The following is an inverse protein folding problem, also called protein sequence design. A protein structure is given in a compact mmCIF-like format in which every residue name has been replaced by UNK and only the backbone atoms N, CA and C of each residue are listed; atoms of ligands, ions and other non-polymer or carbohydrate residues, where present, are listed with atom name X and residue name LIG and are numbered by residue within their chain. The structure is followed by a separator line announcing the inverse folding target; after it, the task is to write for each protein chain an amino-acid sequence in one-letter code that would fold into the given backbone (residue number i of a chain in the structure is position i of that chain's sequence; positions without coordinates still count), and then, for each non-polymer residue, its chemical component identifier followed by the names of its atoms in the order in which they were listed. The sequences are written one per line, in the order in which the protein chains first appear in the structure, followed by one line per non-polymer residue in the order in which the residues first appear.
data_IF_652835407555
#
_entry.id   IF_652835407555
#
_cell.length_a   1.000
_cell.length_b   1.000
_cell.length_c   1.000
_cell.angle_alpha   90.00
_cell.angle_beta   90.00
_cell.angle_gamma   90.00
#
_symmetry.space_group_name_H-M   'P 1'
#
loop_
_entity.id
_entity.type
_entity.pdbx_description
1 polymer ?
#
# COMPACT_ATOMS: atom_id res chain seq x y z
N UNK A 1 18.34 -2.35 7.70
CA UNK A 1 17.78 -1.78 6.59
C UNK A 1 17.33 -3.04 5.47
N UNK A 2 16.20 -2.28 4.72
CA UNK A 2 14.85 -3.11 4.21
C UNK A 2 14.46 -2.69 3.14
N UNK A 3 15.55 -1.73 2.34
CA UNK A 3 15.10 -0.80 1.43
C UNK A 3 14.86 -1.56 0.15
N UNK A 4 15.63 -2.52 -0.06
CA UNK A 4 15.83 -3.99 -1.08
C UNK A 4 15.43 -5.50 -0.61
N UNK A 5 14.34 -5.63 -1.99
CA UNK A 5 14.03 -6.97 -1.27
C UNK A 5 15.44 -8.34 -1.25
N UNK A 6 16.32 -7.58 -1.76
CA UNK A 6 17.44 -8.32 -1.45
C UNK A 6 18.05 -8.77 0.22
N UNK A 7 17.68 -7.06 1.11
CA UNK A 7 18.16 -7.38 2.44
C UNK A 7 16.52 -7.88 2.89
N UNK A 8 15.36 -7.69 2.19
CA UNK A 8 14.37 -8.48 2.78
C UNK A 8 14.75 -9.95 3.10
N UNK A 9 15.19 -10.40 1.99
CA UNK A 9 15.56 -11.81 1.83
C UNK A 9 16.58 -12.44 2.92
N UNK A 10 17.67 -11.42 3.02
CA UNK A 10 18.18 -11.91 4.06
C UNK A 10 17.51 -11.86 5.56
N UNK A 11 16.98 -10.78 5.53
CA UNK A 11 16.37 -10.73 6.98
C UNK A 11 15.22 -12.11 7.14
N UNK A 12 14.69 -12.41 5.98
CA UNK A 12 13.82 -13.51 6.27
C UNK A 12 15.10 -14.59 6.34
N UNK A 13 16.06 -14.92 6.01
CA UNK A 13 16.86 -16.23 6.16
C UNK A 13 17.41 -15.92 7.57
N UNK A 14 17.68 -14.87 8.00
CA UNK A 14 17.91 -15.04 9.47
C UNK A 14 16.76 -15.34 10.80
N UNK A 15 15.58 -14.97 10.37
CA UNK A 15 14.46 -15.13 10.77
C UNK A 15 14.28 -16.57 10.44
N UNK A 16 13.92 -17.78 9.66
CA UNK A 16 14.01 -18.94 9.88
C UNK A 16 14.96 -19.79 10.18
N UNK A 17 16.29 -18.76 10.30
CA UNK A 17 17.69 -19.54 10.83
C UNK A 17 16.88 -19.72 12.78
N UNK A 18 16.34 -18.56 13.38
CA UNK A 18 15.87 -18.66 14.06
C UNK A 18 14.15 -19.25 14.47
N UNK A 19 13.67 -20.27 13.76
CA UNK A 19 12.88 -20.77 13.97
C UNK A 19 11.53 -19.57 14.09
N UNK A 20 11.77 -18.46 13.32
CA UNK A 20 10.21 -17.75 13.10
C UNK A 20 9.53 -18.19 12.03
N UNK A 21 8.39 -18.59 12.10
CA UNK A 21 7.39 -19.76 11.39
C UNK A 21 6.63 -18.77 10.13
N UNK A 22 6.55 -17.64 10.38
CA UNK A 22 6.02 -16.49 9.07
C UNK A 22 7.12 -15.16 9.26
N UNK A 23 7.84 -15.30 8.62
CA UNK A 23 8.70 -14.06 7.93
C UNK A 23 8.39 -12.95 6.97
N UNK A 24 7.14 -13.55 6.26
CA UNK A 24 6.92 -12.21 5.04
C UNK A 24 5.04 -13.40 5.27
N UNK A 25 4.34 -11.88 5.12
CA UNK A 25 3.16 -12.03 4.77
C UNK A 25 2.58 -10.75 4.18
N UNK A 26 1.47 -10.87 2.83
CA UNK A 26 1.58 -10.23 2.41
C UNK A 26 -0.37 -10.11 2.07
N UNK A 27 -1.02 -8.34 2.19
CA UNK A 27 -2.33 -8.87 1.85
C UNK A 27 -2.25 -7.97 0.03
N UNK A 28 -3.71 -8.11 -0.28
CA UNK A 28 -4.02 -7.16 -2.24
C UNK A 28 -2.61 -7.97 -2.94
N UNK A 29 -2.74 -9.10 -3.07
CA UNK A 29 -1.36 -9.63 -3.58
C UNK A 29 -1.29 -9.20 -4.69
N UNK A 30 -2.12 -9.17 -5.78
CA UNK A 30 -1.91 -8.28 -7.41
C UNK A 30 -1.73 -6.87 -7.22
N UNK A 31 -2.79 -6.26 -5.93
CA UNK A 31 -2.45 -4.79 -6.22
C UNK A 31 -0.87 -4.52 -5.50
N UNK A 32 -0.01 -5.48 -4.82
CA UNK A 32 1.24 -4.77 -4.30
C UNK A 32 2.03 -5.62 -4.86
N UNK A 33 2.20 -6.91 -5.46
CA UNK A 33 3.33 -7.59 -6.05
C UNK A 33 3.28 -7.51 -7.52
N UNK A 34 2.20 -7.06 -8.11
CA UNK A 34 2.60 -6.81 -9.53
C UNK A 34 1.89 -5.26 -10.12
N UNK A 35 1.09 -4.85 -10.14
CA UNK A 35 0.43 -3.50 -10.35
C UNK A 35 1.30 -2.08 -9.38
N UNK A 36 1.56 -1.92 -7.95
CA UNK A 36 2.59 -1.38 -7.29
C UNK A 36 4.03 -1.76 -7.42
N UNK A 37 3.91 -3.16 -7.93
CA UNK A 37 5.76 -3.33 -8.24
C UNK A 37 5.85 -2.54 -9.57
N UNK A 38 4.77 -2.58 -9.96
CA UNK A 38 5.44 -2.31 -11.91
C UNK A 38 5.54 -0.87 -11.88
N UNK A 39 4.66 0.41 -10.90
CA UNK A 39 4.68 1.11 -10.84
C UNK A 39 6.01 1.87 -10.07
N UNK A 40 6.56 1.59 -9.09
CA UNK A 40 7.74 1.25 -8.03
C UNK A 40 8.71 1.39 -9.16
N UNK A 41 9.03 0.56 -10.12
CA UNK A 41 10.23 0.13 -10.62
C UNK A 41 9.70 0.58 -12.05
N UNK A 42 9.15 1.45 -12.27
CA UNK A 42 9.01 2.08 -13.27
C UNK A 42 8.73 1.05 -14.79
N UNK A 43 8.28 0.21 -14.58
CA UNK A 43 7.58 -0.89 -15.16
C UNK A 43 5.98 -0.32 -16.06
N UNK A 44 6.09 -0.67 -17.35
CA UNK A 44 4.51 -1.04 -17.90
C UNK A 44 3.73 -2.25 -17.26
N UNK A 45 2.94 -1.82 -17.22
CA UNK A 45 1.89 -2.92 -16.41
C UNK A 45 1.02 -3.44 -17.81
N UNK A 46 0.66 -2.43 -18.73
CA UNK A 46 -0.03 -2.86 -20.24
C UNK A 46 0.64 -1.33 -21.14
N UNK A 47 0.62 -1.80 -22.24
CA UNK A 47 0.30 -1.50 -23.54
C UNK A 47 -0.20 0.35 -23.25
N UNK A 48 -0.06 0.99 -24.49
CA UNK A 48 -0.90 2.38 -24.58
C UNK A 48 -1.16 3.32 -23.59
N UNK A 49 -0.11 3.53 -22.71
CA UNK A 49 0.29 4.10 -21.28
C UNK A 49 -0.67 3.87 -20.58
N UNK A 50 -0.25 2.47 -19.91
CA UNK A 50 -1.26 1.36 -19.07
C UNK A 50 -2.58 1.19 -19.04
N UNK A 51 -3.35 1.67 -20.78
CA UNK A 51 -4.82 1.72 -21.00
C UNK A 51 -5.59 2.65 -21.26
N UNK A 52 -4.64 3.65 -21.13
CA UNK A 52 -4.96 5.25 -21.27
C UNK A 52 -5.33 5.59 -22.31
N UNK A 53 -4.57 5.49 -23.29
CA UNK A 53 -5.03 5.76 -24.83
C UNK A 53 -5.31 4.75 -25.65
N UNK A 54 -6.25 3.87 -25.15
CA UNK A 54 -7.31 2.88 -26.07
C UNK A 54 -7.55 2.21 -25.23
N UNK A 55 -8.90 1.16 -26.54
CA UNK A 55 -9.19 0.16 -25.37
C UNK A 55 -8.84 -1.28 -25.96
N UNK A 56 -8.08 -0.93 -27.56
CA UNK A 56 -7.03 -2.11 -27.27
C UNK A 56 -6.20 -2.73 -26.68
N UNK A 57 -5.30 -2.49 -25.36
CA UNK A 57 -4.82 -2.17 -24.76
C UNK A 57 -4.23 -3.84 -24.00
N UNK A 58 -2.71 -4.58 -24.41
CA UNK A 58 -2.03 -5.65 -23.91
C UNK A 58 -2.00 -5.66 -22.97
N UNK A 59 -1.81 -6.54 -21.79
CA UNK A 59 -1.24 -6.71 -20.70
C UNK A 59 0.44 -6.80 -20.83
N UNK A 60 1.50 -6.36 -20.17
CA UNK A 60 2.91 -6.57 -20.56
C UNK A 60 3.44 -6.61 -18.51
N UNK A 61 2.84 -7.00 -17.87
CA UNK A 61 3.33 -7.55 -16.89
C UNK A 61 4.50 -8.80 -16.26
N UNK A 62 4.80 -9.09 -17.56
CA UNK A 62 5.64 -10.60 -17.54
C UNK A 62 7.15 -10.45 -18.33
N UNK A 63 7.59 -9.32 -18.09
CA UNK A 63 8.85 -8.53 -18.00
C UNK A 63 9.82 -9.42 -17.38
N UNK A 64 11.26 -9.87 -17.37
CA UNK A 64 12.20 -10.24 -16.43
C UNK A 64 12.11 -10.28 -15.44
N UNK A 65 11.98 -8.65 -14.80
CA UNK A 65 11.84 -8.14 -13.79
C UNK A 65 10.52 -8.88 -12.73
N UNK A 66 9.37 -8.94 -13.34
CA UNK A 66 8.06 -9.17 -12.82
C UNK A 66 8.55 -10.62 -12.63
N UNK A 67 8.80 -11.56 -14.06
CA UNK A 67 9.35 -12.93 -13.61
C UNK A 67 9.90 -13.58 -12.22
N UNK A 68 11.12 -12.14 -12.23
CA UNK A 68 11.84 -12.92 -11.15
C UNK A 68 11.06 -12.40 -9.69
N UNK A 69 10.52 -11.32 -9.70
CA UNK A 69 9.98 -11.11 -8.39
C UNK A 69 9.20 -11.87 -7.77
N UNK A 70 8.21 -12.81 -8.92
CA UNK A 70 7.19 -13.75 -8.71
C UNK A 70 7.69 -14.68 -8.28
N UNK A 71 9.49 -15.54 -9.05
CA UNK A 71 9.54 -16.38 -8.91
C UNK A 71 10.34 -16.66 -7.28
N UNK A 72 10.73 -15.59 -6.74
CA UNK A 72 11.70 -14.84 -5.81
C UNK A 72 10.42 -15.35 -4.50
N UNK A 73 9.10 -14.65 -4.33
CA UNK A 73 8.09 -15.33 -3.63
C UNK A 73 7.63 -16.08 -3.74
N UNK A 74 7.67 -17.01 -4.40
CA UNK A 74 6.90 -18.52 -4.55
C UNK A 74 8.40 -19.33 -4.44
N UNK A 75 9.63 -18.99 -4.14
CA UNK A 75 10.47 -19.55 -4.11
C UNK A 75 10.42 -19.58 -2.02
N UNK A 76 10.42 -18.70 -1.95
CA UNK A 76 10.30 -18.02 -0.25
C UNK A 76 9.46 -18.52 0.37
N UNK A 77 7.80 -18.81 -0.12
CA UNK A 77 6.74 -19.64 0.05
C UNK A 77 6.91 -21.29 -0.15
N UNK A 78 8.02 -21.62 -0.95
CA UNK A 78 8.43 -23.20 -0.44
C UNK A 78 9.45 -23.24 0.53
N UNK A 79 10.25 -22.33 0.77
CA UNK A 79 10.90 -22.26 2.03
C UNK A 79 10.62 -22.01 3.25
N UNK A 80 8.92 -21.32 3.40
CA UNK A 80 8.02 -21.38 4.40
C UNK A 80 8.68 -19.81 5.35
N UNK A 81 9.56 -19.23 4.45
CA UNK A 81 10.09 -17.86 4.88
C UNK A 81 8.70 -16.88 4.11
N UNK A 82 7.78 -17.22 3.21
CA UNK A 82 6.69 -16.26 2.97
C UNK A 82 5.11 -17.09 2.83
N UNK A 83 4.63 -17.09 3.89
CA UNK A 83 2.81 -17.45 3.42
C UNK A 83 1.67 -16.71 3.03
N UNK A 84 1.00 -17.15 1.89
CA UNK A 84 -0.20 -17.43 1.70
C UNK A 84 -1.04 -17.08 2.67
N UNK A 85 -1.42 -16.26 3.72
CA UNK A 85 -2.79 -16.79 4.49
C UNK A 85 -3.94 -15.66 4.00
N UNK A 86 -4.45 -15.57 3.05
CA UNK A 86 -6.17 -15.51 2.55
C UNK A 86 -6.14 -14.16 1.25
N UNK A 87 -6.94 -13.90 0.53
CA UNK A 87 -7.71 -12.81 0.08
C UNK A 87 -7.19 -11.54 0.61
N UNK A 88 -7.55 -10.59 -0.54
CA UNK A 88 -7.51 -9.57 0.10
C UNK A 88 -6.77 -8.96 1.27
N UNK A 89 -6.75 -8.17 2.65
CA UNK A 89 -6.37 -8.03 3.44
C UNK A 89 -6.76 -9.19 4.48
N UNK A 90 -7.05 -10.17 4.47
CA UNK A 90 -6.85 -11.61 5.49
C UNK A 90 -6.29 -11.66 6.08
N UNK A 91 -4.56 -11.34 5.56
CA UNK A 91 -3.69 -11.98 6.38
C UNK A 91 -3.00 -11.11 7.37
N UNK A 92 -3.96 -9.65 7.36
CA UNK A 92 -3.23 -8.78 8.37
C UNK A 92 -3.61 -8.94 9.61
N UNK A 93 -4.46 -10.22 9.97
CA UNK A 93 -5.36 -11.07 11.61
C UNK A 93 -3.55 -10.90 12.11
N UNK A 94 -3.65 -12.21 10.97
CA UNK A 94 -1.93 -12.82 11.49
C UNK A 94 -0.65 -11.77 11.97
N UNK A 95 -0.53 -10.98 10.98
CA UNK A 95 0.30 -9.71 11.28
C UNK A 95 -0.07 -9.43 12.70
N UNK A 96 -1.34 -8.88 12.72
CA UNK A 96 -2.01 -8.03 14.42
C UNK A 96 -1.75 -8.79 15.65
N UNK A 97 -1.83 -10.10 15.36
CA UNK A 97 -1.36 -11.11 16.10
C UNK A 97 0.20 -11.66 16.83
N UNK A 98 0.47 -10.90 16.09
CA UNK A 98 2.80 -11.12 16.29
C UNK A 98 2.72 -12.47 15.44
N UNK A 99 2.10 -13.42 14.44
CA UNK A 99 2.34 -14.34 13.65
C UNK A 99 3.11 -14.09 12.58
N UNK A 100 3.72 -13.39 11.85
CA UNK A 100 4.49 -12.82 11.40
C UNK A 100 4.92 -11.55 11.29
N UNK A 101 6.26 -11.16 10.80
CA UNK A 101 7.69 -10.75 11.20
C UNK A 101 7.39 -9.30 9.93
N UNK A 102 7.04 -9.59 9.18
CA UNK A 102 6.72 -8.71 7.99
C UNK A 102 5.81 -8.71 7.33
N UNK A 103 4.77 -7.64 6.79
CA UNK A 103 3.64 -7.66 6.49
C UNK A 103 3.39 -6.69 5.01
N UNK A 104 3.07 -6.77 4.03
CA UNK A 104 2.89 -5.28 2.77
C UNK A 104 1.55 -5.57 2.93
N UNK A 105 1.20 -4.39 3.18
CA UNK A 105 -0.13 -3.56 3.41
C UNK A 105 -0.50 -2.34 2.25
N UNK A 106 -1.46 -2.07 2.73
CA UNK A 106 -2.44 -0.70 1.62
C UNK A 106 -2.15 0.14 3.24
N UNK A 107 -1.75 1.47 3.45
CA UNK A 107 -1.98 2.71 4.09
C UNK A 107 -3.13 2.45 5.17
N UNK A 108 -4.49 2.37 4.46
CA UNK A 108 -5.58 1.87 5.04
C UNK A 108 -5.32 0.99 6.18
N UNK A 109 -4.75 0.13 6.33
CA UNK A 109 -4.51 -0.98 7.28
C UNK A 109 -3.74 -0.34 8.69
N UNK A 110 -3.15 1.04 8.56
CA UNK A 110 -2.55 1.45 9.82
C UNK A 110 -3.79 1.35 10.58
N UNK A 111 -4.50 1.60 10.87
CA UNK A 111 -5.57 1.94 12.31
C UNK A 111 -5.50 1.06 12.74
N UNK A 112 -6.13 -0.09 11.81
CA UNK A 112 -6.31 -1.35 12.62
C UNK A 112 -5.18 -2.10 13.36
N UNK A 113 -4.13 -2.15 12.61
CA UNK A 113 -2.56 -2.68 13.15
C UNK A 113 -2.60 -2.24 14.75
N UNK A 114 -2.37 -0.54 14.50
CA UNK A 114 -2.10 0.34 15.45
C UNK A 114 -3.04 -0.28 16.57
N UNK A 115 -4.29 -0.17 16.53
CA UNK A 115 -5.44 -0.86 17.58
C UNK A 115 -5.40 -2.03 17.96
N UNK A 116 -5.06 -3.03 16.92
CA UNK A 116 -4.98 -4.14 17.39
C UNK A 116 -3.78 -5.21 18.14
N UNK A 117 -2.57 -4.25 17.46
CA UNK A 117 -1.20 -4.95 17.71
C UNK A 117 -0.75 -5.09 19.08
N UNK A 118 -0.09 -5.78 19.59
CA UNK A 118 0.31 -5.98 21.13
C UNK A 118 1.81 -5.83 21.13
N UNK A 119 2.61 -5.32 19.86
CA UNK A 119 3.59 -5.29 19.95
C UNK A 119 4.06 -4.30 19.27
N UNK A 120 5.35 -3.11 19.15
CA UNK A 120 6.12 -1.86 18.73
C UNK A 120 5.97 -2.76 17.00
N UNK A 121 5.47 -1.87 16.33
CA UNK A 121 6.42 -1.72 14.51
C UNK A 121 6.45 -0.96 13.77
N UNK A 122 7.15 -0.70 12.74
CA UNK A 122 7.55 0.10 12.04
C UNK A 122 6.99 0.28 10.81
N UNK A 123 7.07 1.52 9.95
CA UNK A 123 6.47 1.57 8.27
C UNK A 123 8.14 2.03 7.69
N UNK A 124 8.36 1.14 6.65
CA UNK A 124 8.97 1.29 5.66
C UNK A 124 8.39 1.24 4.03
N UNK A 125 8.90 2.18 3.38
CA UNK A 125 8.58 2.06 1.76
C UNK A 125 8.95 0.19 1.30
N UNK A 126 8.28 0.06 0.30
CA UNK A 126 8.24 -1.32 -0.32
C UNK A 126 9.89 -1.69 -0.54
N UNK A 127 10.03 -2.73 -0.98
CA UNK A 127 11.45 -3.16 -1.40
C UNK A 127 11.63 -3.15 -3.02
N UNK A 128 12.68 -2.57 -3.22
CA UNK A 128 13.26 -2.32 -4.90
C UNK A 128 14.27 -3.63 -5.21
N UNK A 129 14.52 -3.69 -6.12
CA UNK A 129 15.63 -4.26 -6.94
C UNK A 129 16.41 -3.44 -7.47
N UNK A 130 17.64 -3.29 -6.54
CA UNK A 130 18.88 -2.10 -6.97
C UNK A 130 19.29 -2.32 -8.66
N UNK A 131 18.76 -3.19 -9.43
CA UNK A 131 19.38 -3.45 -10.38
C UNK A 131 18.49 -2.56 -11.72
N UNK A 132 17.16 -1.97 -11.37
CA UNK A 132 16.64 -1.41 -11.72
C UNK A 132 16.32 0.78 -11.91
N UNK A 133 16.28 1.32 -12.60
CA UNK A 133 15.72 2.78 -12.50
C UNK A 133 15.30 2.87 -10.66
N UNK A 134 15.57 4.08 -10.51
CA UNK A 134 15.22 4.87 -8.96
C UNK A 134 13.93 4.81 -8.74
N UNK A 135 13.37 4.05 -7.82
CA UNK A 135 12.62 4.22 -7.19
C UNK A 135 11.77 5.25 -7.41
N UNK A 136 10.27 4.67 -7.86
CA UNK A 136 8.99 5.29 -8.51
C UNK A 136 8.04 5.84 -7.54
N UNK A 137 7.39 6.28 -7.44
CA UNK A 137 5.92 6.41 -6.73
C UNK A 137 5.11 4.78 -6.88
N UNK A 138 4.60 4.40 -5.70
CA UNK A 138 3.48 3.37 -5.81
C UNK A 138 1.92 4.22 -6.70
N UNK A 139 1.13 2.88 -6.93
CA UNK A 139 -0.02 3.75 -7.48
C UNK A 139 -0.82 3.84 -5.93
N UNK A 140 -1.75 5.41 -6.61
CA UNK A 140 -2.58 5.59 -5.02
C UNK A 140 -3.99 4.95 -5.53
N UNK A 141 -4.43 3.10 -4.18
CA UNK A 141 -5.73 2.92 -4.16
C UNK A 141 -6.67 3.94 -3.63
N UNK A 142 -7.54 3.24 -2.95
CA UNK A 142 -9.05 3.57 -2.20
C UNK A 142 -9.86 3.59 -2.36
N UNK A 143 -10.79 4.27 -2.67
CA UNK A 143 -12.18 4.25 -3.11
C UNK A 143 -12.49 6.19 -3.78
N UNK A 144 -13.68 6.50 -4.37
CA UNK A 144 -14.11 7.66 -4.94
C UNK A 144 -15.85 7.83 -4.47
N UNK A 145 -16.10 8.84 -4.37
CA UNK A 145 -17.85 9.21 -4.29
C UNK A 145 -17.79 9.68 -5.77
N UNK A 146 -19.32 9.09 -5.89
CA UNK A 146 -19.98 9.36 -7.50
C UNK A 146 -21.21 10.26 -7.16
N UNK A 147 -21.49 11.30 -7.46
CA UNK A 147 -22.99 11.92 -7.63
C UNK A 147 -23.86 10.66 -8.93
N UNK A 148 -24.83 10.50 -8.63
CA UNK A 148 -25.59 9.84 -9.64
C UNK A 148 -26.29 10.56 -10.18
N UNK A 149 -26.48 10.52 -11.56
CA UNK A 149 -27.53 11.32 -12.36
C UNK A 149 -28.95 11.04 -12.24
N UNK A 150 -30.06 11.62 -12.80
CA UNK A 150 -31.16 11.52 -12.76
C UNK A 150 -31.78 11.98 -11.24
N UNK A 151 -31.04 12.42 -10.37
CA UNK A 151 -31.13 13.07 -9.22
C UNK A 151 -32.17 14.65 -9.34
N UNK A 152 -32.85 15.07 -8.45
CA UNK A 152 -33.36 16.54 -8.50
C UNK A 152 -32.55 17.29 -8.49
N UNK A 153 -32.84 18.67 -8.96
CA UNK A 153 -32.12 20.11 -8.47
C UNK A 153 -31.76 20.17 -6.72
N UNK A 154 -32.40 19.76 -6.02
CA UNK A 154 -32.44 19.99 -4.29
C UNK A 154 -31.32 18.58 -3.57
N UNK A 155 -31.93 18.23 -4.39
CA UNK A 155 -30.83 16.60 -4.00
C UNK A 155 -29.22 16.55 -4.40
N UNK A 156 -29.36 17.05 -5.95
CA UNK A 156 -28.40 17.49 -6.42
C UNK A 156 -27.45 18.47 -5.89
N UNK A 157 -28.09 19.70 -5.24
CA UNK A 157 -27.53 20.89 -4.04
C UNK A 157 -27.04 20.28 -2.86
N UNK A 158 -28.01 19.03 -2.17
CA UNK A 158 -27.79 18.92 -1.39
C UNK A 158 -26.00 17.79 -1.73
N UNK A 159 -26.39 16.89 -2.28
CA UNK A 159 -24.87 16.41 -2.49
C UNK A 159 -23.42 17.19 -2.67
N UNK A 160 -23.95 18.06 -3.37
CA UNK A 160 -22.74 19.19 -3.39
C UNK A 160 -22.20 19.70 -2.57
N UNK A 161 -23.27 20.11 -1.43
CA UNK A 161 -22.40 20.84 0.09
C UNK A 161 -21.84 19.34 0.70
N UNK A 162 -22.53 18.43 0.87
CA UNK A 162 -21.73 17.45 1.44
C UNK A 162 -20.20 16.93 0.91
N UNK A 163 -20.06 16.85 -0.22
CA UNK A 163 -19.08 16.46 -1.25
C UNK A 163 -17.72 17.70 -0.45
N UNK A 164 -18.45 19.03 -0.70
CA UNK A 164 -18.08 20.30 -0.22
C UNK A 164 -17.54 20.27 1.00
N UNK A 165 -18.20 19.71 1.61
CA UNK A 165 -17.81 19.58 3.39
C UNK A 165 -16.56 18.32 3.57
N UNK A 166 -17.05 17.73 2.69
CA UNK A 166 -15.97 15.99 2.92
C UNK A 166 -14.71 16.66 2.40
N UNK A 167 -14.73 17.93 1.87
CA UNK A 167 -13.13 18.37 1.04
C UNK A 167 -12.48 19.20 1.76
N UNK A 168 -13.20 19.23 2.92
CA UNK A 168 -12.68 20.93 3.87
C UNK A 168 -11.48 19.90 4.26
N UNK A 169 -10.31 21.40 4.84
CA UNK A 169 -9.20 21.05 4.86
C UNK A 169 -9.09 20.13 6.82
N UNK A 170 -9.85 20.66 7.48
CA UNK A 170 -10.16 19.71 8.52
C UNK A 170 -10.60 18.48 8.67
N UNK A 171 -11.64 18.17 7.77
CA UNK A 171 -12.29 16.78 7.83
C UNK A 171 -11.13 15.68 7.20
N UNK A 172 -10.31 16.11 5.94
CA UNK A 172 -9.55 15.35 5.26
C UNK A 172 -8.41 15.05 6.48
N UNK A 173 -7.89 16.08 7.38
CA UNK A 173 -6.91 15.81 7.26
C UNK A 173 -7.06 14.66 9.03
N UNK A 174 -8.29 14.87 9.41
CA UNK A 174 -8.96 14.27 10.28
C UNK A 174 -9.13 12.48 10.16
N UNK A 175 -9.97 12.77 9.11
CA UNK A 175 -10.07 11.57 7.94
C UNK A 175 -8.73 10.75 7.71
N UNK A 176 -7.60 11.32 7.08
CA UNK A 176 -6.24 10.57 7.23
C UNK A 176 -5.32 10.71 8.54
N UNK A 177 -5.64 10.67 9.45
CA UNK A 177 -5.37 10.54 10.87
C UNK A 177 -6.19 9.65 11.57
N UNK A 178 -7.46 9.65 11.02
CA UNK A 178 -7.68 8.42 11.85
C UNK A 178 -7.99 6.50 10.95
N UNK A 179 -7.79 7.33 9.49
CA UNK A 179 -8.06 5.52 8.97
C UNK A 179 -6.52 5.52 8.17
N UNK A 180 -5.39 6.35 7.74
CA UNK A 180 -4.82 5.90 7.47
C UNK A 180 -4.36 5.95 6.03
N UNK A 181 -5.58 6.39 5.28
CA UNK A 181 -5.90 6.88 3.77
C UNK A 181 -5.04 8.53 3.70
N UNK A 182 -4.78 8.76 2.73
CA UNK A 182 -3.80 9.86 2.39
C UNK A 182 -4.91 11.22 2.23
N UNK A 183 -4.48 12.35 2.77
CA UNK A 183 -5.17 13.48 2.76
C UNK A 183 -5.26 13.75 1.02
N UNK A 184 -6.54 14.31 0.48
CA UNK A 184 -6.65 14.76 -0.77
C UNK A 184 -6.18 15.47 -1.30
N UNK A 185 -5.60 16.60 -0.39
CA UNK A 185 -5.77 18.19 -0.31
C UNK A 185 -4.25 18.21 0.07
N UNK A 186 -3.60 19.51 -0.62
CA UNK A 186 -1.81 19.28 0.31
C UNK A 186 -1.91 20.63 1.38
N UNK A 187 -3.39 21.60 1.30
CA UNK A 187 -3.56 21.76 2.30
C UNK A 187 -3.84 21.07 3.83
N UNK A 188 -4.58 20.06 3.76
CA UNK A 188 -4.59 19.11 4.71
C UNK A 188 -3.87 18.35 5.14
N UNK A 189 -2.39 17.50 4.42
CA UNK A 189 -1.00 16.96 4.35
C UNK A 189 -0.38 17.83 5.71
N UNK A 190 -0.21 19.41 4.84
CA UNK A 190 -0.02 20.65 5.71
C UNK A 190 -0.43 20.87 7.50
N UNK A 191 -1.49 20.46 7.11
CA UNK A 191 -2.07 20.86 8.45
C UNK A 191 -1.86 19.57 9.66
N UNK A 192 -1.80 17.84 8.97
CA UNK A 192 -1.55 16.77 9.55
C UNK A 192 -0.02 17.12 10.33
N UNK A 193 0.69 17.62 9.47
CA UNK A 193 2.06 18.00 9.40
C UNK A 193 2.01 18.79 11.11
N UNK A 194 1.58 20.14 11.00
CA UNK A 194 1.41 21.32 12.00
C UNK A 194 0.82 20.47 12.89
N UNK A 195 -0.10 19.85 13.01
CA UNK A 195 -0.82 19.19 14.13
C UNK A 195 0.38 18.04 14.81
N UNK A 196 1.43 17.91 14.01
CA UNK A 196 2.46 17.17 14.98
C UNK A 196 2.01 15.51 14.72
N UNK A 197 0.88 15.39 13.98
CA UNK A 197 0.43 13.76 14.09
C UNK A 197 1.69 12.80 13.16
N UNK A 198 2.48 13.16 12.54
CA UNK A 198 3.85 12.53 11.96
C UNK A 198 4.68 11.82 12.87
N UNK A 199 5.16 12.95 13.88
CA UNK A 199 6.05 12.57 15.25
C UNK A 199 5.08 11.87 16.21
N UNK A 200 4.08 11.78 16.38
CA UNK A 200 3.68 10.76 17.03
C UNK A 200 2.93 9.19 16.27
N UNK A 201 3.49 9.24 15.13
CA UNK A 201 2.97 8.11 14.11
C UNK A 201 4.07 7.76 13.29
N UNK A 202 5.13 7.64 13.76
CA UNK A 202 6.76 7.66 12.99
C UNK A 202 6.10 6.62 11.66
N UNK A 203 6.42 6.96 10.66
CA UNK A 203 6.34 6.32 9.30
C UNK A 203 4.96 6.38 8.31
N UNK A 204 4.36 7.16 9.00
CA UNK A 204 2.72 6.99 8.15
C UNK A 204 2.88 8.31 7.08
N UNK A 205 3.67 8.97 6.98
CA UNK A 205 4.00 10.01 6.19
C UNK A 205 4.57 9.34 5.11
N UNK A 206 5.05 8.20 4.97
CA UNK A 206 5.78 7.69 3.79
C UNK A 206 5.14 7.19 2.85
N UNK A 207 4.27 7.12 3.08
CA UNK A 207 2.77 6.85 2.15
C UNK A 207 2.41 7.73 1.41
N UNK A 208 2.45 9.32 1.76
CA UNK A 208 2.62 10.66 1.13
C UNK A 208 3.72 10.70 0.01
N UNK A 209 5.17 10.13 0.17
CA UNK A 209 6.17 10.59 -0.57
C UNK A 209 6.92 8.94 -1.53
N UNK A 210 6.03 7.77 -1.29
CA UNK A 210 6.07 7.17 -1.66
C UNK A 210 5.39 6.71 -3.36
#
# INVERSE_FOLDING_TARGET
DLSTWKQVGNALDAANAKGIDCGLTTAWHSWIHLENFSAYHDLPFASKSNGFAGLDTELSFNSPVHIKHIQTLGKWSKEGKFKYLGRRNESGKNFRAGECMFFTESSAGYAGIKKEAKFDFGIRHLPFYGATAAPQNTIIGGASLWALSGKSAEENKGTAAFLAFLSGTAIQAKWHQDTGYLPSTIAASKQTKKEGFYKKNTGTDLAGIQ
#
